data_IF_533283753993
#
_entry.id   IF_533283753993
#
_cell.length_a   1.000
_cell.length_b   1.000
_cell.length_c   1.000
_cell.angle_alpha   90.00
_cell.angle_beta   90.00
_cell.angle_gamma   90.00
#
_symmetry.space_group_name_H-M   'P 1'
#
loop_
_entity.id
_entity.type
_entity.pdbx_description
1 polymer ?
#
# COMPACT_ATOMS: atom_id res chain seq x y z
N UNK A 1 -15.10 -8.14 1.86
CA UNK A 1 -13.56 -7.74 2.50
C UNK A 1 -12.89 -7.81 1.08
N UNK A 2 -11.61 -7.12 1.00
CA UNK A 2 -10.68 -7.14 -0.38
C UNK A 2 -9.53 -7.59 0.39
N UNK A 3 -9.02 -8.39 -0.67
CA UNK A 3 -7.33 -8.74 -0.53
C UNK A 3 -6.42 -8.15 -1.45
N UNK A 4 -5.36 -7.34 -0.64
CA UNK A 4 -4.44 -7.07 -1.54
C UNK A 4 -3.19 -7.43 -1.43
N UNK A 5 -2.08 -7.82 -2.67
CA UNK A 5 -1.13 -8.66 -2.10
C UNK A 5 0.01 -7.50 -2.87
N UNK A 6 1.32 -7.21 -2.15
CA UNK A 6 2.22 -5.78 -2.45
C UNK A 6 3.33 -7.18 -2.68
N UNK A 7 4.58 -6.35 -3.47
CA UNK A 7 6.20 -6.97 -4.09
C UNK A 7 5.90 -7.54 -5.10
N UNK A 8 4.86 -7.30 -6.13
CA UNK A 8 4.95 -8.03 -7.78
C UNK A 8 5.86 -7.46 -8.55
N UNK A 9 6.69 -8.55 -8.83
CA UNK A 9 7.72 -8.41 -9.90
C UNK A 9 7.75 -8.21 -11.35
N UNK A 10 6.79 -9.09 -11.28
CA UNK A 10 6.87 -9.53 -13.12
C UNK A 10 5.07 -10.00 -13.48
N UNK A 11 4.76 -9.59 -14.72
CA UNK A 11 3.52 -9.80 -15.08
C UNK A 11 2.12 -11.54 -14.78
N UNK A 12 3.59 -12.04 -14.73
CA UNK A 12 3.07 -13.62 -14.51
C UNK A 12 2.58 -13.79 -13.09
N UNK A 13 3.17 -13.38 -11.85
CA UNK A 13 3.11 -13.17 -10.97
C UNK A 13 1.95 -12.75 -10.51
N UNK A 14 1.85 -11.52 -10.85
CA UNK A 14 0.26 -10.45 -11.25
C UNK A 14 -0.77 -11.34 -11.17
N UNK A 15 -0.70 -11.92 -12.70
CA UNK A 15 -1.60 -12.74 -12.76
C UNK A 15 -2.22 -14.26 -12.50
N UNK A 16 -0.85 -14.80 -11.66
CA UNK A 16 -1.22 -15.58 -10.61
C UNK A 16 -1.90 -15.21 -9.17
N UNK A 17 -1.09 -14.06 -8.76
CA UNK A 17 -2.08 -13.80 -7.66
C UNK A 17 -3.58 -12.90 -7.66
N UNK A 18 -4.00 -12.45 -8.68
CA UNK A 18 -5.34 -12.41 -9.28
C UNK A 18 -6.13 -13.31 -9.74
N UNK A 19 -5.84 -14.58 -10.05
CA UNK A 19 -6.49 -15.96 -10.67
C UNK A 19 -6.78 -16.26 -8.67
N UNK A 20 -5.41 -16.54 -7.86
CA UNK A 20 -5.69 -16.59 -6.43
C UNK A 20 -6.26 -15.58 -5.47
N UNK A 21 -7.22 -14.74 -6.32
CA UNK A 21 -8.46 -14.32 -5.24
C UNK A 21 -7.69 -12.59 -5.25
N UNK A 22 -6.64 -12.26 -5.16
CA UNK A 22 -6.36 -10.47 -5.39
C UNK A 22 -7.05 -9.62 -6.09
N UNK A 23 -7.38 -9.15 -5.16
CA UNK A 23 -7.99 -7.85 -5.44
C UNK A 23 -7.74 -6.32 -5.96
N UNK A 24 -6.35 -6.21 -5.37
CA UNK A 24 -5.81 -5.58 -4.93
C UNK A 24 -4.34 -5.98 -5.39
N UNK A 25 -3.32 -5.43 -6.56
CA UNK A 25 -1.73 -5.76 -6.56
C UNK A 25 -1.04 -4.59 -6.10
N UNK A 26 -0.04 -4.60 -5.97
CA UNK A 26 1.03 -3.34 -5.29
C UNK A 26 2.25 -3.94 -5.86
N UNK A 27 2.58 -2.72 -6.70
CA UNK A 27 3.63 -2.45 -7.30
C UNK A 27 4.53 -1.11 -7.22
N UNK A 28 5.89 -1.48 -7.30
CA UNK A 28 6.95 -0.16 -6.55
C UNK A 28 8.01 -0.27 -7.39
N UNK A 29 8.00 1.22 -8.61
CA UNK A 29 8.01 1.33 -9.29
C UNK A 29 9.41 2.17 -9.22
N UNK A 30 10.19 2.42 -10.08
CA UNK A 30 11.31 3.48 -10.16
C UNK A 30 11.36 4.86 -9.20
N UNK A 31 11.69 5.15 -8.28
CA UNK A 31 11.42 6.49 -7.66
C UNK A 31 12.51 7.38 -7.33
N UNK A 32 13.70 6.65 -7.36
CA UNK A 32 14.89 7.57 -7.11
C UNK A 32 15.63 7.69 -8.25
N UNK A 33 16.74 8.69 -8.18
CA UNK A 33 17.22 9.20 -9.38
C UNK A 33 18.50 7.86 -9.43
N UNK A 34 18.48 6.98 -10.14
CA UNK A 34 19.07 5.82 -10.55
C UNK A 34 17.99 4.68 -9.96
N UNK A 35 18.14 3.70 -10.43
CA UNK A 35 17.83 2.46 -9.81
C UNK A 35 18.77 1.84 -8.53
N UNK A 36 18.35 1.93 -7.43
CA UNK A 36 18.64 1.27 -6.33
C UNK A 36 18.51 -0.12 -6.19
N UNK A 37 19.52 -0.70 -7.30
CA UNK A 37 19.26 -2.22 -7.39
C UNK A 37 19.17 -2.73 -5.08
N UNK A 38 19.37 -2.06 -4.31
CA UNK A 38 19.38 -2.80 -3.38
C UNK A 38 17.98 -2.85 -2.70
N UNK A 39 16.78 -1.77 -3.33
CA UNK A 39 15.45 -2.29 -3.05
C UNK A 39 14.64 -3.36 -3.78
N UNK A 40 15.00 -4.87 -3.23
CA UNK A 40 14.56 -5.69 -4.15
C UNK A 40 13.40 -5.75 -4.40
N UNK A 41 12.41 -4.87 -3.61
CA UNK A 41 10.79 -5.22 -4.50
C UNK A 41 10.42 -3.85 -5.44
N UNK A 42 11.61 -2.96 -5.89
CA UNK A 42 11.30 -1.98 -6.67
C UNK A 42 11.71 -2.34 -8.32
N UNK A 43 10.68 -2.15 -9.27
CA UNK A 43 10.65 -3.13 -10.91
C UNK A 43 11.10 -1.85 -11.63
N UNK A 44 11.56 -2.15 -12.96
CA UNK A 44 12.13 -1.57 -14.20
C UNK A 44 10.74 -0.65 -14.69
N UNK A 45 10.83 0.26 -14.86
CA UNK A 45 9.91 1.20 -15.42
C UNK A 45 9.03 0.21 -16.59
N UNK A 46 9.86 -0.61 -17.88
CA UNK A 46 9.39 -1.76 -18.31
C UNK A 46 8.58 -2.47 -18.07
N UNK A 47 9.07 -2.85 -16.73
CA UNK A 47 8.49 -3.99 -15.93
C UNK A 47 6.99 -3.72 -15.30
N UNK A 48 6.89 -2.50 -14.89
CA UNK A 48 5.81 -1.60 -14.44
C UNK A 48 4.98 -1.59 -15.31
N UNK A 49 5.53 -0.84 -16.33
CA UNK A 49 3.84 -0.61 -17.71
C UNK A 49 3.88 -2.07 -17.89
N UNK A 50 4.77 -3.09 -17.91
CA UNK A 50 3.98 -4.88 -18.49
C UNK A 50 3.17 -4.83 -17.23
N UNK A 51 3.15 -5.01 -16.37
CA UNK A 51 2.63 -5.59 -14.89
C UNK A 51 1.05 -4.63 -15.43
N UNK A 52 0.93 -3.39 -15.25
CA UNK A 52 -0.54 -2.57 -15.78
C UNK A 52 -0.81 -2.93 -16.47
N UNK A 53 -0.35 -3.42 -17.74
CA UNK A 53 -0.96 -3.51 -19.23
C UNK A 53 -1.70 -5.21 -18.96
N UNK A 54 -0.93 -6.52 -18.66
CA UNK A 54 -1.33 -7.31 -18.44
C UNK A 54 -2.32 -7.52 -16.82
N UNK A 55 -2.73 -6.56 -16.42
CA UNK A 55 -3.70 -6.83 -15.01
C UNK A 55 -4.65 -5.81 -15.33
N UNK A 56 -4.77 -4.81 -16.51
CA UNK A 56 -5.54 -3.88 -16.73
C UNK A 56 -7.35 -4.70 -17.09
N UNK A 57 -8.08 -4.27 -15.94
CA UNK A 57 -9.82 -4.40 -15.87
C UNK A 57 -9.85 -5.78 -14.84
N UNK A 58 -8.51 -6.28 -14.47
CA UNK A 58 -8.84 -7.85 -13.67
C UNK A 58 -8.81 -7.72 -12.51
N UNK A 59 -8.05 -6.30 -11.72
CA UNK A 59 -8.06 -5.91 -10.51
C UNK A 59 -7.57 -4.24 -10.31
N UNK A 60 -7.14 -3.91 -9.17
CA UNK A 60 -7.16 -3.04 -8.49
C UNK A 60 -5.38 -2.66 -9.08
N UNK A 61 -4.80 -1.93 -9.36
CA UNK A 61 -3.79 -1.61 -9.42
C UNK A 61 -3.24 -0.28 -8.86
N UNK A 62 -2.16 -0.32 -7.78
CA UNK A 62 -1.53 0.32 -6.84
C UNK A 62 -0.04 0.78 -6.86
N UNK A 63 -0.09 1.93 -7.15
CA UNK A 63 1.93 2.05 -7.45
C UNK A 63 2.52 2.82 -5.92
N UNK A 64 3.45 2.21 -5.01
CA UNK A 64 3.42 2.45 -4.27
C UNK A 64 4.43 4.14 -4.76
N UNK A 65 4.22 5.39 -3.53
CA UNK A 65 5.16 6.16 -3.64
C UNK A 65 6.25 6.08 -1.77
N UNK A 66 6.81 6.04 -2.66
CA UNK A 66 8.76 5.97 -1.86
C UNK A 66 9.19 6.92 -1.65
N UNK A 67 9.15 7.81 -2.48
CA UNK A 67 10.11 9.22 -2.69
C UNK A 67 9.62 10.34 -1.72
N UNK A 68 10.26 11.59 -0.96
CA UNK A 68 9.92 12.23 -0.31
C UNK A 68 9.79 13.29 -1.23
N UNK A 69 9.53 13.66 -2.76
CA UNK A 69 9.58 14.64 -3.71
C UNK A 69 8.36 14.31 -4.14
N UNK A 70 6.89 15.09 -3.70
CA UNK A 70 6.01 15.32 -4.49
C UNK A 70 6.23 15.24 -5.95
N UNK A 71 7.00 15.55 -6.81
CA UNK A 71 6.96 15.88 -8.22
C UNK A 71 7.58 14.10 -8.80
N UNK A 72 7.75 13.37 -8.12
CA UNK A 72 8.16 12.12 -8.67
C UNK A 72 6.85 10.90 -8.29
N UNK A 73 6.06 11.35 -7.36
CA UNK A 73 4.77 10.59 -7.46
C UNK A 73 3.94 11.53 -8.29
N UNK A 74 3.68 12.85 -8.75
CA UNK A 74 2.68 13.37 -9.98
C UNK A 74 3.48 12.65 -10.99
N UNK A 75 4.78 12.61 -11.60
CA UNK A 75 5.19 11.88 -12.69
C UNK A 75 4.38 10.82 -12.58
N UNK A 76 4.72 9.94 -12.23
CA UNK A 76 4.58 8.63 -11.68
C UNK A 76 2.92 8.11 -11.90
N UNK A 77 2.27 9.35 -11.68
CA UNK A 77 0.63 9.10 -11.85
C UNK A 77 0.58 9.22 -13.43
N UNK A 78 0.96 10.56 -13.71
CA UNK A 78 0.84 10.88 -15.16
C UNK A 78 1.45 9.76 -16.12
N UNK A 79 2.47 8.92 -15.78
CA UNK A 79 2.80 8.33 -16.97
C UNK A 79 1.85 6.69 -16.68
N UNK A 80 1.61 6.20 -15.66
CA UNK A 80 1.25 5.13 -15.52
C UNK A 80 -0.15 5.12 -14.89
N UNK A 81 -1.10 6.02 -14.85
CA UNK A 81 -2.40 5.84 -14.50
C UNK A 81 -2.80 5.11 -13.67
N UNK A 82 -2.66 4.59 -12.42
CA UNK A 82 -2.91 3.70 -11.38
C UNK A 82 -4.20 3.68 -11.19
N UNK A 83 -4.89 3.21 -10.62
CA UNK A 83 -6.04 3.07 -9.88
C UNK A 83 -5.98 3.59 -8.54
N UNK A 84 -4.60 3.66 -7.83
CA UNK A 84 -4.30 3.78 -6.63
C UNK A 84 -3.25 4.10 -6.68
N UNK A 85 -2.94 5.67 -6.08
CA UNK A 85 -1.34 5.84 -5.14
C UNK A 85 -1.18 5.87 -3.80
N UNK A 86 -0.36 4.64 -3.17
CA UNK A 86 -0.29 4.28 -2.16
C UNK A 86 0.97 5.84 -1.50
N UNK A 87 0.45 5.86 -0.43
CA UNK A 87 1.73 7.46 -0.08
C UNK A 87 2.86 6.44 1.40
N UNK A 88 3.75 6.10 1.17
CA UNK A 88 3.81 4.67 2.45
C UNK A 88 5.97 5.57 3.08
N UNK A 89 6.35 6.95 2.26
CA UNK A 89 7.35 7.50 2.01
C UNK A 89 7.52 7.83 3.58
N UNK A 90 8.57 7.78 4.41
CA UNK A 90 8.78 8.00 5.93
C UNK A 90 8.89 9.37 5.81
N UNK A 91 9.03 10.39 4.64
CA UNK A 91 9.47 12.25 5.38
C UNK A 91 7.70 12.74 4.16
N UNK A 92 7.67 11.54 3.40
CA UNK A 92 6.44 12.24 2.70
C UNK A 92 5.00 11.54 2.90
N UNK A 93 3.67 12.45 3.21
CA UNK A 93 2.88 11.71 3.31
C UNK A 93 1.93 12.55 2.84
N UNK A 94 0.57 11.80 2.47
CA UNK A 94 -0.71 13.20 1.85
C UNK A 94 -0.78 14.46 2.37
N UNK A 95 -0.80 15.49 1.82
CA UNK A 95 -1.32 16.72 2.21
C UNK A 95 -3.22 16.98 1.04
N UNK A 96 -3.98 18.19 1.87
CA UNK A 96 -5.57 18.60 0.49
C UNK A 96 -4.35 19.10 -0.57
N UNK A 97 -3.50 19.60 -0.47
CA UNK A 97 -2.47 19.92 -1.51
C UNK A 97 -2.14 18.77 -2.71
N UNK A 98 -1.30 18.01 -1.90
CA UNK A 98 -0.63 16.69 -2.98
C UNK A 98 -2.24 15.94 -3.29
N UNK A 99 -3.30 15.92 -1.98
CA UNK A 99 -4.61 15.57 -3.09
C UNK A 99 -5.05 15.90 -3.75
N UNK A 100 -5.75 17.34 -4.09
CA UNK A 100 -5.49 17.66 -5.36
C UNK A 100 -5.09 17.69 -6.54
N UNK A 101 -3.45 17.82 -6.24
CA UNK A 101 -2.75 17.58 -7.66
C UNK A 101 -2.98 16.30 -8.14
N UNK A 102 -2.89 15.40 -7.56
CA UNK A 102 -3.01 14.15 -7.93
C UNK A 102 -4.49 13.78 -8.55
N UNK A 103 -5.70 14.33 -8.04
CA UNK A 103 -7.25 14.27 -8.28
C UNK A 103 -6.91 15.33 -10.14
N UNK A 104 -6.29 16.44 -9.86
CA UNK A 104 -6.25 17.04 -10.80
C UNK A 104 -5.72 16.28 -12.07
N UNK A 105 -4.63 15.62 -11.67
CA UNK A 105 -4.06 14.98 -12.83
C UNK A 105 -4.92 13.60 -13.34
N UNK A 106 -5.67 12.66 -12.37
CA UNK A 106 -6.78 12.06 -13.29
C UNK A 106 -7.62 11.82 -11.53
N UNK A 107 -9.07 12.46 -11.64
CA UNK A 107 -10.06 12.51 -10.68
C UNK A 107 -10.70 11.21 -10.11
N UNK A 108 -10.24 10.16 -10.86
CA UNK A 108 -10.66 8.55 -10.89
C UNK A 108 -9.73 7.89 -9.78
N UNK A 109 -8.18 8.42 -9.87
CA UNK A 109 -7.34 7.93 -8.66
C UNK A 109 -7.96 7.82 -7.23
N UNK A 110 -7.55 6.63 -6.25
CA UNK A 110 -7.59 6.77 -5.46
C UNK A 110 -6.26 7.46 -4.49
N UNK A 111 -6.34 7.29 -3.29
CA UNK A 111 -5.62 7.80 -2.38
C UNK A 111 -5.30 6.93 -0.83
N UNK A 112 -4.37 6.10 -1.05
CA UNK A 112 -3.99 5.13 0.16
C UNK A 112 -2.72 5.59 0.99
N UNK A 113 -2.65 5.93 2.52
CA UNK A 113 -2.31 6.71 3.29
C UNK A 113 -1.50 5.39 3.67
N UNK A 114 -0.26 5.12 4.27
CA UNK A 114 0.28 4.40 4.94
C UNK A 114 0.14 4.88 6.85
N UNK A 115 -0.74 4.24 7.63
CA UNK A 115 -0.32 5.02 9.33
C UNK A 115 0.72 3.70 10.01
N UNK A 116 1.54 4.66 10.35
CA UNK A 116 3.17 3.45 10.93
C UNK A 116 2.30 3.31 12.51
N UNK A 117 1.62 1.84 12.86
CA UNK A 117 0.91 1.86 13.65
C UNK A 117 1.72 1.57 15.14
N UNK A 118 1.84 2.30 15.83
CA UNK A 118 2.69 1.71 17.45
C UNK A 118 2.07 2.85 18.86
N UNK A 119 1.23 3.63 18.66
CA UNK A 119 0.54 4.07 20.01
C UNK A 119 -0.86 4.27 19.43
N UNK A 120 -1.64 5.44 20.85
CA UNK A 120 -2.90 5.47 20.75
C UNK A 120 -2.90 6.64 20.40
N UNK A 121 -1.93 7.52 19.59
CA UNK A 121 -1.93 8.79 18.87
C UNK A 121 -1.71 8.63 17.63
N UNK A 122 -1.54 7.24 17.29
CA UNK A 122 -1.62 7.10 15.90
C UNK A 122 -3.67 7.19 15.03
N UNK A 123 -4.13 6.97 16.72
CA UNK A 123 -5.63 7.15 16.27
C UNK A 123 -5.79 8.29 15.73
N UNK A 124 -5.83 9.32 16.29
CA UNK A 124 -5.85 10.79 15.70
C UNK A 124 -5.02 11.23 14.20
N UNK A 125 -3.53 10.33 14.23
CA UNK A 125 -3.15 10.74 12.94
C UNK A 125 -3.77 9.89 11.93
N UNK A 126 -5.08 8.84 12.19
CA UNK A 126 -5.66 8.11 10.88
C UNK A 126 -6.87 9.34 10.72
N UNK A 127 -7.47 9.86 11.74
CA UNK A 127 -8.33 10.90 11.68
C UNK A 127 -8.12 11.94 11.15
N UNK A 128 -7.06 12.49 11.35
CA UNK A 128 -6.52 13.52 10.20
C UNK A 128 -6.58 13.03 9.04
N UNK A 129 -5.73 12.11 8.74
CA UNK A 129 -5.54 11.64 6.66
C UNK A 129 -7.01 11.25 6.62
N UNK A 130 -8.01 10.51 7.12
CA UNK A 130 -9.26 10.70 6.88
C UNK A 130 -10.40 11.60 6.36
N UNK A 131 -9.78 12.98 6.95
CA UNK A 131 -10.22 13.77 6.02
C UNK A 131 -10.27 14.25 4.96
N UNK A 132 -9.51 13.86 4.23
CA UNK A 132 -9.00 14.37 2.86
C UNK A 132 -8.13 13.07 1.90
N UNK A 133 -8.53 11.56 2.26
CA UNK A 133 -7.95 10.57 1.30
C UNK A 133 -8.54 9.33 1.28
N UNK A 134 -8.47 8.40 0.20
CA UNK A 134 -9.70 7.47 0.21
C UNK A 134 -9.67 6.33 1.13
N UNK A 135 -8.78 6.28 1.53
CA UNK A 135 -8.20 4.78 2.27
C UNK A 135 -6.90 4.67 3.07
N UNK A 136 -6.99 4.34 4.55
CA UNK A 136 -5.77 4.02 5.16
C UNK A 136 -5.39 2.22 4.54
N UNK A 137 -3.78 2.53 5.33
CA UNK A 137 -3.42 1.32 5.44
C UNK A 137 -2.66 0.98 6.80
N UNK A 138 -2.64 0.15 7.54
CA UNK A 138 -1.93 0.31 8.94
C UNK A 138 -0.90 -0.92 8.73
N UNK A 139 0.38 -0.46 9.00
CA UNK A 139 1.77 -0.92 8.89
C UNK A 139 2.48 -0.84 9.78
N UNK A 140 3.97 -1.43 10.13
CA UNK A 140 4.80 -1.43 10.88
C UNK A 140 5.75 -0.34 10.11
N UNK A 141 6.55 0.42 11.31
CA UNK A 141 7.58 1.24 10.55
C UNK A 141 8.82 -0.03 10.21
N UNK A 142 9.96 0.08 9.57
CA UNK A 142 11.19 -0.07 9.84
C UNK A 142 11.65 0.51 10.56
N UNK A 143 12.47 -0.10 11.77
CA UNK A 143 13.22 0.93 12.51
C UNK A 143 14.34 1.75 12.03
N UNK A 144 15.00 1.28 11.06
CA UNK A 144 16.31 1.54 10.38
C UNK A 144 15.80 2.55 9.48
N UNK A 145 15.21 3.09 8.94
CA UNK A 145 15.26 3.70 7.55
C UNK A 145 13.26 4.40 8.00
N UNK A 146 12.71 3.86 8.72
CA UNK A 146 11.07 4.45 8.91
C UNK A 146 10.77 4.55 8.04
N UNK A 147 11.02 3.38 6.57
CA UNK A 147 9.86 3.26 5.81
C UNK A 147 8.56 2.12 6.31
N UNK A 148 7.31 2.92 6.03
CA UNK A 148 6.13 1.98 6.65
C UNK A 148 5.87 0.88 5.77
N UNK A 149 5.93 -0.40 6.32
CA UNK A 149 5.67 -1.63 5.39
C UNK A 149 6.59 -2.18 5.37
N UNK A 150 6.52 -3.58 4.71
CA UNK A 150 7.82 -4.70 4.87
C UNK A 150 8.72 -5.32 5.55
N UNK A 151 7.82 -4.55 7.06
CA UNK A 151 9.23 -5.30 8.36
C UNK A 151 8.54 -6.36 8.31
N UNK A 152 7.80 -7.14 8.20
CA UNK A 152 6.92 -8.37 8.81
C UNK A 152 6.69 -8.40 10.06
N UNK A 153 6.19 -7.29 10.80
CA UNK A 153 6.08 -7.41 12.43
C UNK A 153 4.13 -6.85 12.11
N UNK A 154 3.87 -7.71 12.90
CA UNK A 154 2.24 -7.32 13.26
C UNK A 154 2.05 -6.18 14.29
N UNK A 155 1.12 -5.59 14.41
CA UNK A 155 0.78 -4.58 15.30
C UNK A 155 -0.16 -5.01 16.31
N UNK A 156 -0.41 -4.41 17.91
CA UNK A 156 -1.37 -4.19 18.90
C UNK A 156 -2.57 -4.30 18.09
N UNK A 157 -3.55 -5.39 17.94
CA UNK A 157 -4.84 -5.52 16.99
C UNK A 157 -6.15 -5.02 17.88
N UNK A 158 -5.85 -4.28 19.11
CA UNK A 158 -6.58 -3.42 19.84
C UNK A 158 -6.52 -2.09 19.22
N UNK A 159 -5.28 -1.38 18.87
CA UNK A 159 -5.32 -0.25 18.30
C UNK A 159 -5.14 -0.16 16.77
N UNK A 160 -5.63 -1.62 15.94
CA UNK A 160 -6.23 -1.54 14.87
C UNK A 160 -7.71 -1.09 14.97
N UNK A 161 -7.94 -2.49 15.44
CA UNK A 161 -9.39 -2.20 15.93
C UNK A 161 -10.48 -0.63 16.42
N UNK A 162 -8.82 -0.17 16.83
CA UNK A 162 -9.61 1.40 17.73
C UNK A 162 -9.42 2.59 16.16
N UNK A 163 -8.40 2.12 15.55
CA UNK A 163 -8.26 3.09 14.04
C UNK A 163 -9.12 2.80 13.40
N UNK A 164 -9.57 1.54 13.19
CA UNK A 164 -10.51 1.49 12.29
C UNK A 164 -12.22 1.58 12.95
N UNK A 165 -12.46 2.05 13.66
CA UNK A 165 -13.42 2.29 14.41
C UNK A 165 -13.55 4.05 14.76
N UNK A 166 -12.57 4.54 14.49
CA UNK A 166 -12.49 5.76 14.50
C UNK A 166 -12.34 6.72 13.25
N UNK A 167 -12.45 6.33 12.14
CA UNK A 167 -13.24 6.63 10.75
C UNK A 167 -13.90 5.57 9.84
N UNK A 168 -14.51 6.72 9.12
CA UNK A 168 -15.38 6.58 8.31
C UNK A 168 -14.84 5.82 6.58
N UNK A 169 -13.82 6.15 6.75
CA UNK A 169 -13.49 5.79 5.10
C UNK A 169 -12.33 4.38 5.13
N UNK A 170 -12.57 3.26 4.04
CA UNK A 170 -11.78 1.87 4.24
C UNK A 170 -10.62 2.08 5.03
N UNK A 171 -10.59 1.29 5.51
CA UNK A 171 -9.24 0.51 6.58
C UNK A 171 -8.68 -0.50 6.32
N UNK A 172 -7.17 -0.90 5.49
CA UNK A 172 -6.94 -2.11 5.43
C UNK A 172 -5.77 -2.58 6.42
N UNK A 173 -6.04 -3.26 6.84
CA UNK A 173 -4.66 -4.19 8.09
C UNK A 173 -4.02 -4.58 6.90
N UNK A 174 -2.40 -4.49 7.44
CA UNK A 174 -1.23 -4.90 6.66
C UNK A 174 -0.43 -5.69 7.88
N UNK A 175 1.02 -5.91 7.84
CA UNK A 175 2.10 -5.97 8.85
C UNK A 175 1.96 -7.44 9.08
N UNK A 176 2.87 -8.27 8.91
CA UNK A 176 3.09 -9.73 8.97
C UNK A 176 2.01 -10.09 9.35
N UNK A 177 1.22 -10.19 8.24
CA UNK A 177 -0.23 -11.38 7.84
C UNK A 177 0.37 -12.51 6.86
N UNK A 178 -0.36 -13.55 7.26
CA UNK A 178 0.16 -14.62 6.47
C UNK A 178 -1.40 -15.70 7.07
N UNK A 179 -1.33 -17.08 5.67
CA UNK A 179 -2.34 -17.85 6.07
C UNK A 179 -2.69 -18.07 7.86
N UNK A 180 -1.18 -18.30 8.30
CA UNK A 180 -2.02 -18.74 9.80
C UNK A 180 -2.56 -17.65 10.49
N UNK A 181 -2.63 -16.22 10.46
CA UNK A 181 -2.74 -15.40 11.16
C UNK A 181 -4.10 -14.27 10.67
N UNK A 182 -4.35 -14.42 9.07
CA UNK A 182 -5.22 -13.38 8.11
C UNK A 182 -6.64 -13.49 8.93
N UNK A 183 -6.88 -14.43 9.07
CA UNK A 183 -8.70 -14.99 9.03
C UNK A 183 -8.66 -14.38 10.87
N UNK A 184 -7.73 -14.25 12.12
CA UNK A 184 -7.96 -14.05 12.83
C UNK A 184 -8.03 -12.65 13.21
N UNK A 185 -7.02 -11.94 12.12
CA UNK A 185 -6.74 -10.74 12.37
C UNK A 185 -7.87 -9.87 12.10
N UNK A 186 -8.73 -10.29 10.72
CA UNK A 186 -9.97 -9.46 10.26
C UNK A 186 -11.26 -9.96 11.38
N UNK A 187 -10.87 -10.77 11.83
CA UNK A 187 -12.09 -11.52 12.80
C UNK A 187 -11.69 -10.03 14.20
N UNK A 188 -10.97 -9.75 14.37
CA UNK A 188 -10.44 -8.66 15.36
C UNK A 188 -10.80 -7.54 15.32
N UNK A 189 -10.48 -6.92 14.00
CA UNK A 189 -10.04 -5.63 13.88
C UNK A 189 -11.45 -5.15 12.31
N UNK A 190 -12.16 -6.21 11.85
CA UNK A 190 -12.79 -6.00 11.08
C UNK A 190 -12.90 -4.62 10.45
N UNK A 191 -11.25 -5.18 9.87
CA UNK A 191 -10.79 -3.83 8.51
C UNK A 191 -12.25 -4.22 7.19
N UNK A 192 -11.87 -2.90 6.41
CA UNK A 192 -12.42 -3.16 4.84
C UNK A 192 -11.79 -4.06 3.75
N UNK A 193 -10.31 -4.23 4.47
CA UNK A 193 -9.61 -5.23 3.58
C UNK A 193 -8.26 -5.74 4.30
N UNK A 194 -7.56 -7.29 3.63
CA UNK A 194 -6.11 -7.33 4.18
C UNK A 194 -5.38 -7.12 2.95
N UNK A 195 -4.44 -7.09 3.95
CA UNK A 195 -2.88 -6.50 2.80
C UNK A 195 -1.67 -7.77 3.32
N UNK A 196 -0.68 -7.93 2.34
CA UNK A 196 -0.08 -8.97 2.60
C UNK A 196 0.95 -8.45 1.49
N UNK A 197 2.44 -8.65 1.88
CA UNK A 197 3.10 -8.71 1.21
C UNK A 197 4.08 -10.30 0.99
N UNK A 198 4.21 -10.43 -0.11
CA UNK A 198 4.71 -11.58 -0.40
C UNK A 198 5.96 -12.39 -0.26
N UNK A 199 6.74 -11.78 0.70
CA UNK A 199 8.19 -12.35 0.39
C UNK A 199 8.44 -13.28 1.91
N UNK A 200 7.50 -13.30 2.80
CA UNK A 200 7.23 -14.62 4.18
C UNK A 200 6.67 -16.00 3.21
N UNK A 201 6.15 -15.67 2.03
CA UNK A 201 5.53 -17.24 1.89
C UNK A 201 6.46 -18.42 1.38
N UNK A 202 8.04 -17.60 0.79
CA UNK A 202 8.85 -19.08 0.53
C UNK A 202 9.09 -19.80 1.17
N UNK A 203 8.59 -19.88 2.68
CA UNK A 203 9.08 -20.95 3.57
C UNK A 203 8.03 -22.27 4.17
N UNK A 204 6.99 -22.16 3.55
CA UNK A 204 5.88 -22.93 3.40
C UNK A 204 6.19 -24.22 2.84
N UNK A 205 6.14 -25.07 3.08
CA UNK A 205 6.51 -26.46 2.88
C UNK A 205 5.50 -27.45 1.52
#
# INVERSE_FOLDING_TARGET
MIAQVYGILDPDEALAVIAAGADYIGICPPQYAGYDDTLTEVVSEETTSAILQATKGLCKRVLIALSDDPQVTYNMVERHHPDVIHISAPNFAATPEVVAHIRALDPAIKILQAIAVGSAKDIETARHYAGFVDMLILDSANPDDGMIGAAGVGHDRALDRAIVEAVDIPVIVAGGLGPDNVAQVIAETHPWGGGLADRHQQDLP
#
